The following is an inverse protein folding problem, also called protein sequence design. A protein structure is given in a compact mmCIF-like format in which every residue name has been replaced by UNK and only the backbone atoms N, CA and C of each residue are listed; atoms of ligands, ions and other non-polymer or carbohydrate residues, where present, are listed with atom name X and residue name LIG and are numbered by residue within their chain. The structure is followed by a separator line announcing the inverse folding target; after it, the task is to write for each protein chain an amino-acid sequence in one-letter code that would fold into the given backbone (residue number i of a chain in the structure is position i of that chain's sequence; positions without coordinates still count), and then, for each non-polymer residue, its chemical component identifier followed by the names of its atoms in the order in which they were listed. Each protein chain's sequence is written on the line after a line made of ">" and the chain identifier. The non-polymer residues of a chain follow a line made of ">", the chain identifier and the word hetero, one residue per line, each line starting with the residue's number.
data_IF_468810993693
#
_entry.id   IF_468810993693
#
_cell.length_a   1.000
_cell.length_b   1.000
_cell.length_c   1.000
_cell.angle_alpha   90.00
_cell.angle_beta   90.00
_cell.angle_gamma   90.00
#
_symmetry.space_group_name_H-M   'P 1'
#
loop_
_entity.id
_entity.type
_entity.pdbx_description
1 polymer ?
#
# COMPACT_ATOMS: atom_id res chain seq x y z
N UNK A 1 -1.34 -12.95 -9.10
CA UNK A 1 -1.60 -12.52 -8.09
C UNK A 1 -1.10 -11.39 -8.11
N UNK A 2 -1.64 -10.30 -7.88
CA UNK A 2 -0.75 -8.75 -7.76
C UNK A 2 -1.29 -7.85 -6.38
N UNK A 3 -0.29 -7.68 -5.40
CA UNK A 3 -0.67 -6.32 -4.52
C UNK A 3 -0.66 -5.19 -4.47
N UNK A 4 -1.50 -4.60 -3.78
CA UNK A 4 -1.44 -2.74 -3.70
C UNK A 4 -0.36 -2.74 -2.35
N UNK A 5 0.13 -1.11 -2.41
CA UNK A 5 0.71 -1.08 -0.94
C UNK A 5 0.38 0.40 -0.63
N UNK A 6 -0.56 0.77 0.31
CA UNK A 6 -0.78 1.86 0.88
C UNK A 6 -0.19 2.20 2.21
N UNK A 7 -0.36 3.47 2.47
CA UNK A 7 0.92 4.21 3.24
C UNK A 7 -0.15 5.53 4.30
N UNK A 8 -0.27 5.10 4.90
CA UNK A 8 -1.15 6.31 6.24
C UNK A 8 -0.44 7.96 6.35
N UNK A 9 -1.06 8.69 5.59
CA UNK A 9 -1.08 9.96 5.86
C UNK A 9 -0.81 10.64 7.12
N UNK A 10 -0.07 11.47 7.72
CA UNK A 10 -0.50 12.48 8.69
C UNK A 10 -2.19 13.09 9.22
N UNK A 11 -2.63 13.20 8.18
CA UNK A 11 -3.91 13.52 8.35
C UNK A 11 -4.97 12.28 8.03
N UNK A 12 -4.61 11.04 8.41
CA UNK A 12 -4.87 9.84 8.89
C UNK A 12 -5.61 9.37 8.13
N UNK A 13 -5.38 9.59 6.42
CA UNK A 13 -5.89 8.96 5.61
C UNK A 13 -4.82 8.06 4.54
N UNK A 14 -5.89 6.62 4.55
CA UNK A 14 -5.00 5.77 3.21
C UNK A 14 -4.71 6.50 2.11
N UNK A 15 -3.62 5.94 1.86
CA UNK A 15 -3.34 7.08 -0.44
C UNK A 15 -2.36 5.43 -0.78
N UNK A 16 -2.70 4.55 -1.46
CA UNK A 16 -1.86 3.78 -2.51
C UNK A 16 -1.29 4.65 -3.06
N UNK A 17 0.29 3.75 -2.57
CA UNK A 17 1.68 4.14 -3.24
C UNK A 17 2.05 3.08 -4.31
N UNK A 18 1.55 1.93 -4.83
CA UNK A 18 1.25 1.51 -5.68
C UNK A 18 0.63 0.40 -6.10
N UNK A 19 0.08 0.15 -7.25
CA UNK A 19 -1.02 -1.16 -7.39
C UNK A 19 0.10 -1.89 -8.83
N UNK A 20 -1.04 -3.22 -8.86
CA UNK A 20 0.11 -4.06 -9.32
C UNK A 20 1.13 -4.96 -9.29
N UNK A 21 1.70 -4.40 -8.25
CA UNK A 21 3.11 -4.95 -7.64
C UNK A 21 2.90 -6.81 -8.03
N UNK A 22 3.84 -7.30 -8.30
CA UNK A 22 3.71 -8.67 -8.41
C UNK A 22 4.09 -9.47 -7.20
N UNK A 23 3.55 -10.51 -6.79
CA UNK A 23 2.90 -10.94 -5.26
C UNK A 23 4.74 -11.89 -5.41
N UNK A 24 5.25 -10.89 -4.69
CA UNK A 24 7.25 -11.68 -4.76
C UNK A 24 7.41 -10.77 -3.24
N UNK A 25 7.84 -11.94 -2.23
CA UNK A 25 8.10 -11.47 -1.24
C UNK A 25 9.63 -9.96 -1.04
N UNK A 26 10.45 -10.37 -2.02
CA UNK A 26 11.83 -9.48 -2.48
C UNK A 26 11.15 -8.18 -2.87
N UNK A 27 9.90 -8.15 -3.85
CA UNK A 27 9.42 -6.93 -4.18
C UNK A 27 9.00 -6.14 -3.58
N UNK A 28 8.10 -6.62 -2.62
CA UNK A 28 7.30 -5.94 -1.38
C UNK A 28 8.02 -5.19 -0.70
N UNK A 29 8.66 -6.32 -0.01
CA UNK A 29 10.01 -5.73 0.69
C UNK A 29 11.06 -4.57 0.31
N UNK A 30 11.14 -4.29 -0.88
CA UNK A 30 11.99 -3.06 -1.82
C UNK A 30 10.37 -2.21 -1.56
N UNK A 31 9.77 -2.05 -1.76
CA UNK A 31 8.97 -1.67 -2.03
C UNK A 31 8.15 -0.65 -0.62
N UNK A 32 8.06 -1.88 0.72
CA UNK A 32 7.97 -0.87 1.55
C UNK A 32 9.23 -0.39 2.48
N UNK A 33 10.17 -1.08 1.79
CA UNK A 33 11.31 -0.39 2.32
C UNK A 33 11.65 1.40 1.71
N UNK A 34 11.49 1.23 0.58
CA UNK A 34 11.39 2.69 -0.18
C UNK A 34 10.09 3.40 0.53
N UNK A 35 9.37 3.18 0.87
CA UNK A 35 7.67 3.51 1.36
C UNK A 35 8.12 4.30 2.58
N UNK A 36 9.08 3.53 3.31
CA UNK A 36 9.64 3.64 4.87
C UNK A 36 10.53 4.93 4.69
N UNK A 37 11.87 4.83 4.08
CA UNK A 37 12.55 5.98 3.47
C UNK A 37 12.09 7.17 3.21
N UNK A 38 11.18 7.20 2.14
CA UNK A 38 10.23 8.63 1.94
C UNK A 38 9.17 9.13 2.68
N UNK A 39 8.46 7.98 3.53
CA UNK A 39 7.49 7.94 4.65
C UNK A 39 7.69 7.53 5.99
N UNK A 40 8.89 8.11 6.79
CA UNK A 40 9.21 7.69 8.18
C UNK A 40 8.33 7.29 9.00
N UNK A 41 7.21 8.06 9.30
CA UNK A 41 6.53 7.92 9.94
C UNK A 41 4.43 7.81 9.33
N UNK A 42 5.31 6.96 8.24
CA UNK A 42 3.56 6.32 7.35
C UNK A 42 3.40 5.18 8.18
N UNK A 43 2.48 4.61 8.49
CA UNK A 43 1.66 3.07 8.91
C UNK A 43 2.06 2.67 7.01
N UNK A 44 2.60 1.15 7.03
CA UNK A 44 2.29 1.18 5.72
C UNK A 44 1.58 -0.54 5.38
N UNK A 45 0.83 -0.59 4.83
CA UNK A 45 0.11 -2.21 4.74
C UNK A 45 0.43 -2.61 2.86
N UNK A 46 0.17 -3.59 3.48
CA UNK A 46 -0.05 -4.82 1.61
C UNK A 46 -1.49 -5.45 1.42
N UNK A 47 -2.00 -4.89 0.60
CA UNK A 47 -3.29 -5.07 0.52
C UNK A 47 -3.10 -6.39 -0.87
N UNK A 48 -4.31 -7.47 -0.93
CA UNK A 48 -3.83 -8.31 -2.53
C UNK A 48 -4.98 -7.65 -2.79
N UNK A 49 -4.35 -7.38 -4.40
CA UNK A 49 -4.88 -6.59 -5.61
C UNK A 49 -5.73 -7.93 -5.56
N UNK A 50 -7.39 -7.63 -5.18
CA UNK A 50 -8.13 -8.40 -5.76
C UNK A 50 -9.37 -7.50 -6.47
N UNK A 51 -9.62 -8.06 -7.49
CA UNK A 51 -10.24 -6.65 -8.73
C UNK A 51 -11.32 -7.05 -8.65
N UNK A 52 -11.68 -6.88 -7.38
CA UNK A 52 -13.18 -6.71 -6.67
C UNK A 52 -13.93 -5.68 -5.70
N UNK A 53 -12.31 -5.03 -4.94
CA UNK A 53 -12.54 -4.00 -3.96
C UNK A 53 -11.83 -2.88 -4.32
N UNK A 54 -12.73 -1.97 -4.94
CA UNK A 54 -11.67 -0.20 -5.03
C UNK A 54 -11.37 -0.31 -3.52
N UNK A 55 -10.13 0.12 -3.35
CA UNK A 55 -9.67 0.77 -2.11
C UNK A 55 -10.01 2.32 -1.63
N UNK A 56 -11.64 1.92 -1.38
CA UNK A 56 -12.23 3.00 -0.68
C UNK A 56 -13.92 2.45 -0.62
N UNK A 57 -13.28 1.86 0.90
CA UNK A 57 -15.00 2.05 1.66
C UNK A 57 -14.49 3.16 2.65
N UNK A 58 -14.08 4.34 2.50
CA UNK A 58 -14.20 5.46 3.48
C UNK A 58 -15.65 6.07 3.01
N UNK A 59 -16.32 5.95 3.88
CA UNK A 59 -18.27 5.95 3.56
C UNK A 59 -18.42 6.31 5.43
N UNK A 60 -18.18 7.78 5.00
CA UNK A 60 -19.11 8.94 5.73
C UNK A 60 -18.99 8.56 7.63
#
# INVERSE_FOLDING_TARGET
>A
MSVAIEIRKPDGRWVELADGIRNSRELIESWIGMAREIYPMAEVRVLNANPRQPASSLTH
#
